data_IF_296359801935
#
_entry.id   IF_296359801935
#
_cell.length_a   1.000
_cell.length_b   1.000
_cell.length_c   1.000
_cell.angle_alpha   90.00
_cell.angle_beta   90.00
_cell.angle_gamma   90.00
#
_symmetry.space_group_name_H-M   'P 1'
#
loop_
_entity.id
_entity.type
_entity.pdbx_description
1 polymer ?
#
# COMPACT_ATOMS: atom_id res chain seq x y z
N UNK A 1 -7.66 -2.00 14.27
CA UNK A 1 -6.57 -3.08 13.43
C UNK A 1 -6.63 -4.45 13.89
N UNK A 2 -6.18 -4.94 12.69
CA UNK A 2 -6.45 -6.41 11.76
C UNK A 2 -5.16 -6.69 12.99
N UNK A 3 -5.25 -8.45 13.39
CA UNK A 3 -4.27 -9.31 13.73
C UNK A 3 -3.77 -10.47 12.53
N UNK A 4 -2.67 -10.88 12.91
CA UNK A 4 -2.29 -11.96 11.59
C UNK A 4 -2.55 -11.45 9.82
N UNK A 5 -2.62 -12.65 8.91
CA UNK A 5 -2.88 -12.36 7.69
C UNK A 5 -3.87 -11.71 7.12
N UNK A 6 -4.41 -11.04 6.17
CA UNK A 6 -5.91 -10.82 5.51
C UNK A 6 -5.77 -10.55 3.92
N UNK A 7 -6.54 -10.56 3.22
CA UNK A 7 -6.85 -9.81 1.79
C UNK A 7 -8.07 -8.85 1.80
N UNK A 8 -7.96 -7.59 1.24
CA UNK A 8 -8.44 -6.67 1.10
C UNK A 8 -8.69 -6.15 -0.54
N UNK A 9 -10.25 -6.20 -0.91
CA UNK A 9 -10.28 -5.62 -2.19
C UNK A 9 -10.45 -3.78 -2.49
N UNK A 10 -10.11 -3.48 -3.15
CA UNK A 10 -10.38 -2.10 -3.89
C UNK A 10 -10.68 -1.42 -4.52
N UNK A 11 -11.50 -1.17 -5.17
CA UNK A 11 -12.41 -0.11 -6.41
C UNK A 11 -11.58 0.38 -7.27
N UNK A 12 -12.24 0.66 -8.51
CA UNK A 12 -11.12 1.48 -9.22
C UNK A 12 -11.11 3.27 -8.95
N UNK A 13 -10.03 3.43 -9.62
CA UNK A 13 -9.81 5.39 -9.64
C UNK A 13 -10.05 5.51 -10.80
N UNK A 14 -9.94 6.83 -11.07
CA UNK A 14 -9.89 7.83 -12.34
C UNK A 14 -8.84 7.39 -13.57
N UNK A 15 -9.36 7.18 -14.77
CA UNK A 15 -8.18 6.62 -15.37
C UNK A 15 -6.51 7.71 -15.57
N UNK A 16 -5.43 7.29 -15.26
CA UNK A 16 -4.49 8.35 -14.68
C UNK A 16 -4.00 8.97 -13.42
N UNK A 17 -4.79 8.12 -12.71
CA UNK A 17 -4.88 7.83 -10.98
C UNK A 17 -3.50 7.09 -10.91
N UNK A 18 -2.76 7.64 -9.63
CA UNK A 18 -1.94 6.93 -9.10
C UNK A 18 -2.66 6.39 -7.73
N UNK A 19 -2.59 4.91 -7.44
CA UNK A 19 -2.71 4.22 -6.73
C UNK A 19 -1.99 4.41 -5.22
N UNK A 20 -2.28 4.87 -3.86
CA UNK A 20 -1.77 4.94 -2.45
C UNK A 20 -2.14 3.72 -1.68
N UNK A 21 -0.86 3.38 -1.08
CA UNK A 21 -1.24 2.44 0.10
C UNK A 21 -0.65 2.80 1.02
N UNK A 22 -1.50 2.99 2.31
CA UNK A 22 -0.60 2.98 3.43
C UNK A 22 -0.63 2.23 4.65
N UNK A 23 0.06 1.94 5.40
CA UNK A 23 0.09 0.82 6.75
C UNK A 23 1.11 1.52 7.61
N UNK A 24 -0.82 1.10 8.84
CA UNK A 24 0.19 1.94 10.02
C UNK A 24 0.38 0.35 10.78
N UNK A 25 1.17 -0.10 11.77
CA UNK A 25 1.69 -1.34 12.35
C UNK A 25 1.98 -0.76 13.46
N UNK A 26 1.89 -1.90 14.97
CA UNK A 26 2.02 -2.17 16.02
C UNK A 26 2.61 -3.20 16.49
N UNK A 27 3.36 -3.68 17.15
CA UNK A 27 4.24 -4.43 17.78
C UNK A 27 5.54 -5.44 16.84
N UNK A 28 6.22 -5.94 17.76
CA UNK A 28 7.54 -6.48 16.84
C UNK A 28 7.47 -7.08 15.86
N UNK A 29 7.99 -7.12 14.51
CA UNK A 29 7.75 -7.91 13.50
C UNK A 29 7.65 -7.44 12.06
N UNK A 30 7.93 -7.97 11.03
CA UNK A 30 7.65 -7.86 9.44
C UNK A 30 6.10 -7.72 9.08
N UNK A 31 5.72 -6.83 8.70
CA UNK A 31 4.16 -6.83 7.76
C UNK A 31 4.98 -6.90 5.90
N UNK A 32 3.95 -8.06 5.34
CA UNK A 32 4.30 -8.07 3.82
C UNK A 32 3.12 -7.46 3.35
N UNK A 33 3.00 -6.52 2.14
CA UNK A 33 2.19 -6.09 1.63
C UNK A 33 2.44 -6.47 0.18
N UNK A 34 1.74 -7.06 -0.70
CA UNK A 34 1.28 -7.06 -1.95
C UNK A 34 0.18 -7.01 -2.81
N UNK A 35 0.62 -5.82 -3.64
CA UNK A 35 -1.04 -5.06 -4.59
C UNK A 35 -1.05 -5.67 -6.01
N UNK A 36 -1.58 -6.53 -6.03
CA UNK A 36 -2.10 -6.36 -7.28
C UNK A 36 -3.60 -5.68 -7.78
N UNK A 37 -3.64 -4.75 -8.67
CA UNK A 37 -2.80 -5.17 -10.36
C UNK A 37 -1.28 -4.71 -10.74
N UNK A 38 -1.01 -3.42 -9.57
CA UNK A 38 0.73 -2.89 -9.96
C UNK A 38 1.82 -3.77 -9.74
N UNK A 39 1.91 -5.33 -9.16
CA UNK A 39 2.46 -5.57 -8.80
C UNK A 39 3.75 -4.90 -7.94
N UNK A 40 3.37 -4.46 -7.13
CA UNK A 40 3.23 -4.00 -6.11
C UNK A 40 3.73 -4.68 -4.67
N UNK A 41 5.02 -4.98 -4.09
CA UNK A 41 5.79 -5.50 -2.82
C UNK A 41 5.92 -5.30 -2.22
N UNK A 42 5.87 -4.90 -1.07
CA UNK A 42 7.20 -4.33 0.55
C UNK A 42 7.13 -4.79 1.48
N UNK A 43 7.96 -4.49 2.35
CA UNK A 43 8.15 -4.74 3.42
C UNK A 43 7.65 -3.46 4.65
N UNK A 44 7.40 -4.02 5.57
CA UNK A 44 7.03 -2.83 6.90
C UNK A 44 7.40 -2.86 8.05
N UNK A 45 8.57 -2.98 8.38
CA UNK A 45 8.78 -3.11 9.96
C UNK A 45 8.34 -1.87 11.34
N UNK A 46 7.47 -3.09 11.94
CA UNK A 46 6.61 -2.31 12.92
C UNK A 46 7.41 -2.99 14.36
N UNK A 47 7.68 -1.71 15.22
CA UNK A 47 8.76 -1.80 16.05
C UNK A 47 7.73 -2.48 17.84
N UNK A 48 7.90 -2.65 18.77
CA UNK A 48 7.39 -2.66 20.03
C UNK A 48 7.14 -1.29 20.27
N UNK A 49 6.03 -1.57 20.83
CA UNK A 49 5.46 0.48 21.61
C UNK A 49 5.27 1.88 20.91
N UNK A 50 5.73 1.75 19.83
CA UNK A 50 4.79 2.75 18.76
C UNK A 50 4.56 2.29 17.39
N UNK A 51 3.48 3.00 17.25
CA UNK A 51 3.32 3.09 15.58
C UNK A 51 3.95 3.44 14.62
N UNK A 52 4.25 2.13 13.61
CA UNK A 52 4.82 2.42 12.53
C UNK A 52 3.91 3.09 11.14
N UNK A 53 4.19 3.95 10.23
CA UNK A 53 3.30 4.34 9.34
C UNK A 53 4.42 3.90 8.06
N UNK A 54 3.65 3.66 6.81
CA UNK A 54 4.06 3.77 5.49
C UNK A 54 3.33 3.92 4.52
N UNK A 55 3.83 5.18 4.07
CA UNK A 55 2.75 5.28 2.46
C UNK A 55 3.72 5.90 1.74
N UNK A 56 3.36 4.82 0.36
CA UNK A 56 3.33 4.65 -0.54
C UNK A 56 2.45 4.60 -2.34
N UNK A 57 3.11 5.73 -2.86
CA UNK A 57 2.31 5.91 -3.96
C UNK A 57 3.14 5.45 -5.61
N UNK A 58 1.98 4.72 -6.40
CA UNK A 58 2.45 4.17 -7.75
C UNK A 58 2.14 4.73 -8.79
N UNK A 59 2.37 5.97 -9.79
CA UNK A 59 1.96 6.01 -10.64
C UNK A 59 2.35 5.46 -11.61
N UNK A 60 1.43 4.14 -11.62
CA UNK A 60 2.04 2.82 -12.92
C UNK A 60 1.08 2.12 -13.79
N UNK A 61 0.93 1.85 -15.07
CA UNK A 61 0.01 1.04 -15.42
C UNK A 61 -0.83 0.17 -15.00
N UNK A 62 -2.28 0.68 -14.87
CA UNK A 62 -2.95 -0.53 -13.85
C UNK A 62 -3.27 0.11 -12.81
N UNK A 63 -2.62 1.23 -12.22
CA UNK A 63 -2.84 1.74 -11.19
C UNK A 63 -4.15 2.26 -10.56
N UNK A 64 -5.18 2.76 -12.33
CA UNK A 64 -6.26 2.86 -11.95
C UNK A 64 -7.72 1.91 -11.83
N UNK A 65 -6.78 0.86 -11.73
CA UNK A 65 -7.99 -0.37 -11.95
C UNK A 65 -8.30 -0.91 -10.27
N UNK A 66 -9.17 -1.53 -10.33
CA UNK A 66 -9.82 -2.42 -8.88
C UNK A 66 -8.56 -3.37 -8.71
N UNK A 67 -8.57 -4.10 -7.71
CA UNK A 67 -7.73 -5.36 -7.29
C UNK A 67 -7.92 -5.56 -5.63
N UNK A 68 -6.88 -5.97 -5.34
CA UNK A 68 -6.72 -6.86 -3.73
C UNK A 68 -5.07 -6.25 -3.45
N UNK A 69 -5.49 -5.95 -2.05
CA UNK A 69 -4.54 -6.10 -1.11
C UNK A 69 -3.80 -7.31 -0.55
N UNK A 70 -3.07 -8.08 -0.54
CA UNK A 70 -2.44 -9.31 0.56
C UNK A 70 -1.47 -8.74 1.57
N UNK A 71 -2.04 -8.76 2.72
CA UNK A 71 -0.96 -8.67 4.08
C UNK A 71 -0.45 -9.73 4.69
N UNK A 72 0.61 -10.04 4.66
CA UNK A 72 1.03 -10.96 5.46
C UNK A 72 1.83 -10.82 7.18
N UNK A 73 1.12 -10.71 8.15
CA UNK A 73 1.59 -10.56 9.19
C UNK A 73 1.89 -11.47 10.56
N UNK A 74 3.34 -11.30 11.32
CA UNK A 74 2.58 -12.29 12.43
C UNK A 74 1.94 -11.73 13.77
N UNK A 75 0.93 -12.62 13.88
CA UNK A 75 0.08 -12.74 15.10
C UNK A 75 0.00 -11.52 16.16
N UNK A 76 1.15 -11.59 16.72
CA UNK A 76 1.75 -10.82 17.20
C UNK A 76 1.67 -8.75 17.12
N UNK A 77 1.70 -8.73 15.93
CA UNK A 77 1.82 -7.59 15.03
C UNK A 77 -0.02 -7.17 14.69
N UNK A 78 -0.30 -5.66 15.00
CA UNK A 78 -1.55 -5.49 14.67
C UNK A 78 -0.95 -4.53 13.91
N UNK A 79 -2.12 -3.70 12.71
CA UNK A 79 -2.17 -3.75 11.44
C UNK A 79 -3.62 -2.82 10.84
N UNK A 80 -3.25 -1.53 10.32
CA UNK A 80 -4.31 -1.22 9.70
C UNK A 80 -3.60 -0.78 8.20
N UNK A 81 -4.72 -1.21 7.20
CA UNK A 81 -4.56 -0.60 5.59
C UNK A 81 -5.39 0.54 5.25
N UNK A 82 -5.09 1.76 4.29
CA UNK A 82 -5.80 2.56 3.80
C UNK A 82 -4.89 2.23 2.29
N UNK A 83 -5.56 1.79 1.15
CA UNK A 83 -6.10 1.80 -0.27
C UNK A 83 -6.16 2.64 -0.78
N UNK A 84 -6.28 3.64 -1.65
CA UNK A 84 -7.20 4.43 -2.76
C UNK A 84 -6.15 5.03 -3.73
N UNK A 85 -6.72 5.84 -4.42
CA UNK A 85 -6.26 6.83 -5.57
C UNK A 85 -6.23 8.23 -5.52
N UNK A 86 -5.28 8.50 -5.72
CA UNK A 86 -4.93 9.72 -5.89
C UNK A 86 -4.51 10.46 -7.06
N UNK A 87 -5.07 11.62 -7.86
CA UNK A 87 -5.01 11.81 -9.09
C UNK A 87 -3.65 12.42 -9.09
N UNK A 88 -2.79 11.75 -10.15
CA UNK A 88 -1.79 11.68 -10.17
C UNK A 88 -1.05 12.97 -10.75
N UNK A 89 -0.29 13.67 -10.33
CA UNK A 89 0.12 15.07 -10.99
C UNK A 89 0.67 14.52 -12.28
N UNK A 90 0.58 15.21 -13.35
CA UNK A 90 0.82 14.74 -14.14
C UNK A 90 2.35 14.77 -14.64
N UNK A 91 3.43 13.75 -15.00
CA UNK A 91 4.40 13.97 -14.53
C UNK A 91 4.90 14.30 -16.01
N UNK A 92 5.31 16.52 -16.06
CA UNK A 92 5.86 16.27 -17.26
C UNK A 92 7.24 15.75 -16.97
N UNK A 93 7.43 15.62 -18.66
CA UNK A 93 8.70 14.92 -18.65
C UNK A 93 9.78 15.86 -18.48
N UNK A 94 10.43 15.32 -17.56
CA UNK A 94 11.74 16.12 -17.56
C UNK A 94 12.26 16.13 -19.11
N UNK A 95 12.40 17.22 -19.40
CA UNK A 95 13.41 17.91 -20.60
C UNK A 95 14.47 18.11 -20.29
N UNK A 96 15.21 17.22 -20.07
CA UNK A 96 16.80 16.40 -20.26
C UNK A 96 17.46 17.38 -21.94
N UNK A 97 17.59 18.97 -22.10
CA UNK A 97 18.44 19.18 -22.96
C UNK A 97 19.50 19.12 -21.99
#
# INVERSE_FOLDING_TARGET
>A
MTSGSAVREFGRGKKGDALFVEVRCRGKGTVQVVVRPVRMSFPVECSAGKDSTVHNEAAVAGADRAGTVAVRAPSAVRWALTVGHVTAARAEPLDIR
#
